data_IF_035013088305
#
_entry.id   IF_035013088305
#
_cell.length_a   1.000
_cell.length_b   1.000
_cell.length_c   1.000
_cell.angle_alpha   90.00
_cell.angle_beta   90.00
_cell.angle_gamma   90.00
#
_symmetry.space_group_name_H-M   'P 1'
#
loop_
_entity.id
_entity.type
_entity.pdbx_description
1 polymer ?
#
# COMPACT_ATOMS: atom_id res chain seq x y z
N UNK A 1 -16.03 5.06 3.24
CA UNK A 1 -14.66 5.47 3.64
C UNK A 1 -15.26 5.70 5.17
N UNK A 2 -16.41 6.08 5.54
CA UNK A 2 -16.64 5.71 7.32
C UNK A 2 -16.54 4.79 8.09
N UNK A 3 -16.81 3.23 7.50
CA UNK A 3 -16.52 2.12 7.86
C UNK A 3 -15.24 2.18 8.34
N UNK A 4 -14.11 2.40 6.90
CA UNK A 4 -12.57 2.13 7.56
C UNK A 4 -12.46 3.25 8.73
N UNK A 5 -12.58 4.47 8.47
CA UNK A 5 -12.29 5.71 9.79
C UNK A 5 -13.14 4.99 11.22
N UNK A 6 -13.86 4.12 11.16
CA UNK A 6 -14.32 3.84 12.07
C UNK A 6 -14.27 2.35 12.56
N UNK A 7 -13.09 2.27 12.34
CA UNK A 7 -12.28 0.85 12.29
C UNK A 7 -12.21 0.64 14.34
N UNK A 8 -11.82 0.17 14.78
CA UNK A 8 -11.56 0.09 16.48
C UNK A 8 -10.06 -0.42 15.88
N UNK A 9 -9.20 0.40 15.93
CA UNK A 9 -7.45 0.30 15.66
C UNK A 9 -6.77 1.13 16.11
N UNK A 10 -5.46 1.17 16.66
CA UNK A 10 -4.54 1.83 16.79
C UNK A 10 -3.98 3.02 15.92
N UNK A 11 -4.08 2.22 14.45
CA UNK A 11 -4.21 2.56 12.99
C UNK A 11 -5.07 3.44 12.35
N UNK A 12 -4.80 4.63 11.79
CA UNK A 12 -5.69 5.49 11.58
C UNK A 12 -6.44 5.03 9.80
N UNK A 13 -7.16 4.69 9.50
CA UNK A 13 -7.75 4.33 7.74
C UNK A 13 -8.26 5.47 7.40
N UNK A 14 -7.73 6.19 7.00
CA UNK A 14 -8.47 7.88 6.66
C UNK A 14 -7.98 8.02 5.25
N UNK A 15 -7.48 7.15 4.37
CA UNK A 15 -6.84 6.78 3.04
C UNK A 15 -7.13 5.86 2.29
N UNK A 16 -8.03 6.19 1.16
CA UNK A 16 -8.42 5.50 0.04
C UNK A 16 -7.78 5.55 -1.46
N UNK A 17 -7.12 4.44 -2.23
CA UNK A 17 -6.81 4.11 -3.29
C UNK A 17 -8.04 3.95 -4.06
N UNK A 18 -7.82 5.09 -5.57
CA UNK A 18 -9.36 4.48 -6.50
C UNK A 18 -8.72 3.85 -7.69
N UNK A 19 -9.04 3.11 -8.52
CA UNK A 19 -8.75 2.91 -9.85
C UNK A 19 -8.79 3.57 -11.01
N UNK A 20 -9.75 4.12 -11.13
CA UNK A 20 -10.61 5.53 -11.81
C UNK A 20 -10.86 7.00 -11.05
N UNK A 21 -11.27 7.71 -12.17
CA UNK A 21 -11.95 8.86 -11.45
C UNK A 21 -13.24 8.98 -11.75
N UNK A 22 -13.52 7.97 -12.87
CA UNK A 22 -14.97 8.02 -14.09
C UNK A 22 -15.79 7.08 -12.82
N UNK A 23 -17.11 7.44 -13.02
CA UNK A 23 -17.76 6.58 -12.61
C UNK A 23 -18.27 5.47 -13.36
N UNK A 24 -18.55 4.11 -13.04
CA UNK A 24 -18.65 3.33 -13.79
C UNK A 24 -19.87 3.37 -14.72
N UNK A 25 -20.37 2.34 -15.54
CA UNK A 25 -21.20 2.70 -16.93
C UNK A 25 -21.10 4.14 -17.18
N UNK A 26 -19.86 4.93 -17.14
CA UNK A 26 -20.16 6.25 -17.92
C UNK A 26 -19.07 6.62 -18.33
N UNK A 27 -18.66 7.68 -19.43
CA UNK A 27 -17.92 8.01 -20.35
C UNK A 27 -16.79 8.67 -18.93
N UNK A 28 -17.42 9.92 -18.59
CA UNK A 28 -15.99 10.88 -17.83
C UNK A 28 -17.08 11.47 -16.88
N UNK A 29 -18.14 11.25 -16.42
CA UNK A 29 -18.44 11.47 -14.75
C UNK A 29 -17.88 11.08 -13.99
N UNK A 30 -17.62 11.97 -13.30
CA UNK A 30 -17.14 12.07 -12.33
C UNK A 30 -17.48 10.90 -10.97
N UNK A 31 -16.46 10.36 -10.24
CA UNK A 31 -16.92 9.08 -9.38
C UNK A 31 -17.90 9.85 -8.24
N UNK A 32 -18.25 9.19 -7.85
CA UNK A 32 -19.10 9.80 -6.62
C UNK A 32 -18.35 9.65 -5.08
N UNK A 33 -16.54 8.93 -5.16
CA UNK A 33 -15.61 8.99 -4.00
C UNK A 33 -15.16 10.25 -4.13
N UNK A 34 -15.36 11.63 -5.00
CA UNK A 34 -15.05 12.97 -4.70
C UNK A 34 -15.58 13.49 -3.57
N UNK A 35 -17.24 13.33 -3.93
CA UNK A 35 -18.11 13.92 -2.74
C UNK A 35 -18.31 13.51 -1.76
N UNK A 36 -17.98 11.58 -1.53
CA UNK A 36 -17.59 11.01 -0.38
C UNK A 36 -16.31 11.46 0.23
N UNK A 37 -15.30 11.67 0.11
CA UNK A 37 -14.01 11.96 0.48
C UNK A 37 -14.18 13.12 0.91
N UNK A 38 -14.53 14.14 0.31
CA UNK A 38 -15.21 15.79 0.78
C UNK A 38 -15.74 15.64 2.21
N UNK A 39 -16.52 15.23 1.86
CA UNK A 39 -17.98 14.78 3.28
C UNK A 39 -16.82 14.21 4.66
N UNK A 40 -16.19 13.32 4.12
CA UNK A 40 -15.50 12.08 5.14
C UNK A 40 -14.26 12.84 5.28
N UNK A 41 -13.77 13.73 4.79
CA UNK A 41 -11.96 13.85 5.18
C UNK A 41 -11.21 13.12 4.64
N UNK A 42 -11.44 12.31 3.75
CA UNK A 42 -10.56 11.03 3.45
C UNK A 42 -9.48 11.26 2.33
N UNK A 43 -8.21 11.13 2.57
CA UNK A 43 -7.08 11.07 1.43
C UNK A 43 -7.58 10.45 0.26
N UNK A 44 -7.36 10.86 -0.54
CA UNK A 44 -7.01 9.54 -1.89
C UNK A 44 -5.93 9.91 -3.06
N UNK A 45 -5.38 8.31 -3.31
CA UNK A 45 -4.49 8.77 -3.74
C UNK A 45 -5.93 8.17 -5.32
N UNK A 46 -5.11 9.24 -6.11
CA UNK A 46 -6.46 8.94 -7.58
C UNK A 46 -5.86 7.64 -8.35
N UNK A 47 -6.65 7.27 -9.23
CA UNK A 47 -5.74 6.73 -10.65
C UNK A 47 -7.19 6.84 -11.65
N UNK A 48 -5.96 6.42 -12.92
CA UNK A 48 -6.48 6.47 -14.23
C UNK A 48 -6.31 5.05 -14.28
N UNK A 49 -7.27 4.52 -14.96
CA UNK A 49 -7.44 3.63 -15.85
C UNK A 49 -6.90 3.79 -17.15
N UNK A 50 -5.77 2.98 -17.06
CA UNK A 50 -5.48 3.14 -18.96
C UNK A 50 -5.34 2.04 -20.05
N UNK A 51 -5.86 0.63 -19.41
CA UNK A 51 -6.12 -0.54 -20.38
C UNK A 51 -6.82 0.07 -21.20
N UNK A 52 -6.23 -0.05 -22.63
CA UNK A 52 -7.65 -0.42 -24.05
C UNK A 52 -8.43 -1.08 -24.04
N UNK A 53 -9.31 -1.04 -24.83
CA UNK A 53 -10.21 -2.25 -25.24
C UNK A 53 -9.60 -3.50 -26.09
N UNK A 54 -8.19 -2.77 -26.59
CA UNK A 54 -7.51 -3.92 -27.47
C UNK A 54 -6.40 -3.33 -27.57
N UNK A 55 -5.09 -4.50 -27.61
CA UNK A 55 -4.23 -4.10 -27.26
C UNK A 55 -3.23 -3.53 -28.25
N UNK A 56 -2.13 -2.58 -27.75
CA UNK A 56 -1.84 -1.63 -28.50
C UNK A 56 -2.39 -0.82 -29.60
N UNK A 57 -3.95 0.25 -29.19
CA UNK A 57 -4.43 0.77 -29.62
C UNK A 57 -4.30 1.93 -28.64
N UNK A 58 -4.80 3.36 -29.25
CA UNK A 58 -4.09 4.66 -28.67
C UNK A 58 -5.12 4.78 -27.40
N UNK A 59 -4.21 5.41 -26.33
CA UNK A 59 -4.24 5.94 -24.76
C UNK A 59 -5.52 6.87 -24.88
N UNK A 60 -5.31 7.94 -26.27
CA UNK A 60 -5.86 9.19 -25.89
C UNK A 60 -6.99 9.03 -25.17
N UNK A 61 -8.24 8.86 -25.62
CA UNK A 61 -9.65 8.71 -25.27
C UNK A 61 -9.84 8.05 -23.76
N UNK A 62 -8.79 7.21 -23.34
CA UNK A 62 -9.24 7.19 -21.84
C UNK A 62 -8.88 7.68 -21.30
N UNK A 63 -7.21 8.47 -21.37
CA UNK A 63 -6.72 9.73 -20.84
C UNK A 63 -7.55 11.00 -21.01
N UNK A 64 -8.49 11.29 -22.04
CA UNK A 64 -8.97 12.55 -22.15
C UNK A 64 -10.53 12.33 -20.96
N UNK A 65 -11.33 10.99 -20.97
CA UNK A 65 -12.14 10.47 -20.51
C UNK A 65 -11.74 11.00 -18.44
N UNK A 66 -10.63 10.07 -18.15
CA UNK A 66 -10.26 10.34 -16.86
C UNK A 66 -10.09 12.11 -16.48
N UNK A 67 -9.37 12.49 -17.59
CA UNK A 67 -9.01 14.00 -17.33
C UNK A 67 -10.23 14.83 -17.13
N UNK A 68 -11.13 14.28 -18.35
CA UNK A 68 -12.37 15.34 -17.98
C UNK A 68 -12.81 15.02 -16.84
N UNK A 69 -13.17 13.88 -15.96
CA UNK A 69 -13.84 13.43 -14.56
C UNK A 69 -13.02 13.80 -13.93
N UNK A 70 -11.63 13.94 -13.75
CA UNK A 70 -11.05 15.20 -12.40
C UNK A 70 -11.39 16.17 -12.70
N UNK A 71 -11.22 16.81 -13.94
CA UNK A 71 -11.50 18.37 -14.31
C UNK A 71 -12.84 18.53 -13.75
N UNK A 72 -13.78 17.86 -13.84
CA UNK A 72 -15.14 18.02 -13.02
C UNK A 72 -15.30 18.06 -11.43
N UNK A 73 -14.77 16.79 -11.18
CA UNK A 73 -14.12 16.80 -9.62
C UNK A 73 -14.13 17.95 -8.67
N UNK A 74 -12.76 18.41 -9.55
CA UNK A 74 -12.17 19.79 -9.11
C UNK A 74 -13.09 21.18 -8.99
N UNK A 75 -13.59 20.84 -10.25
CA UNK A 75 -15.07 22.02 -10.73
C UNK A 75 -15.96 22.30 -9.11
N UNK A 76 -16.31 20.98 -8.79
CA UNK A 76 -17.23 20.81 -7.59
C UNK A 76 -16.81 21.32 -6.96
N UNK A 77 -15.75 20.48 -5.80
CA UNK A 77 -15.23 20.74 -4.85
C UNK A 77 -13.92 21.77 -5.00
N UNK A 78 -13.18 21.94 -5.80
CA UNK A 78 -12.16 23.10 -5.42
C UNK A 78 -11.04 22.84 -5.02
N UNK A 79 -10.97 23.34 -3.92
CA UNK A 79 -9.98 22.68 -2.67
C UNK A 79 -10.36 22.23 -1.75
N UNK A 80 -11.11 21.96 -1.18
CA UNK A 80 -12.08 20.59 -0.13
C UNK A 80 -10.95 19.39 -0.66
N UNK A 81 -11.36 19.27 -2.38
CA UNK A 81 -10.83 17.64 -2.89
C UNK A 81 -9.34 18.29 -3.20
N UNK A 82 -8.71 18.81 -3.55
CA UNK A 82 -7.08 19.28 -3.74
C UNK A 82 -6.31 18.87 -2.42
N UNK A 83 -7.02 19.49 -0.94
CA UNK A 83 -6.25 19.39 0.50
C UNK A 83 -6.28 17.61 0.29
N UNK A 84 -6.89 16.85 -0.26
CA UNK A 84 -8.06 15.20 0.55
C UNK A 84 -6.78 14.25 -0.88
N UNK A 85 -5.60 15.14 -2.39
CA UNK A 85 -5.41 13.87 -3.31
C UNK A 85 -3.92 14.07 -2.77
N UNK A 86 -3.66 12.82 -2.31
CA UNK A 86 -2.22 12.93 -1.84
C UNK A 86 -1.16 12.52 -3.43
N UNK A 87 -1.74 11.97 -4.58
CA UNK A 87 -0.95 11.56 -6.10
C UNK A 87 -2.25 11.20 -7.15
N UNK A 88 -1.52 10.74 -7.96
CA UNK A 88 -2.29 10.12 -8.95
C UNK A 88 -1.40 9.15 -9.41
N UNK A 89 -1.83 7.90 -9.73
CA UNK A 89 -1.32 6.96 -10.29
C UNK A 89 -2.20 6.74 -11.65
N UNK A 90 -1.45 6.55 -12.92
CA UNK A 90 -1.74 5.91 -14.30
C UNK A 90 -1.65 4.92 -14.36
N UNK A 91 -2.26 4.18 -14.56
CA UNK A 91 -2.61 2.95 -14.52
C UNK A 91 -2.84 1.70 -13.41
N UNK A 92 -2.62 0.55 -13.51
CA UNK A 92 -2.21 -0.56 -12.38
C UNK A 92 -2.25 -1.85 -13.40
N UNK A 93 -1.50 -2.79 -12.67
CA UNK A 93 -0.65 -3.83 -13.49
C UNK A 93 -0.75 -3.65 -14.79
N UNK A 94 -0.96 -2.72 -16.03
CA UNK A 94 -0.93 -2.09 -17.49
C UNK A 94 0.55 -3.23 -17.96
N UNK A 95 1.50 -2.81 -17.18
CA UNK A 95 2.66 -3.23 -17.65
C UNK A 95 2.76 -4.77 -17.48
N UNK A 96 2.39 -5.50 -16.43
CA UNK A 96 2.13 -6.87 -16.17
C UNK A 96 1.70 -7.92 -17.00
N UNK A 97 0.46 -6.92 -17.42
CA UNK A 97 -0.79 -7.54 -18.28
C UNK A 97 0.29 -7.79 -19.56
N UNK A 98 0.59 -6.77 -19.91
CA UNK A 98 1.40 -6.58 -21.53
C UNK A 98 2.09 -7.44 -21.22
N UNK A 99 2.95 -7.79 -20.82
CA UNK A 99 4.33 -8.31 -20.64
C UNK A 99 4.11 -10.17 -20.37
N UNK A 100 3.20 -10.38 -19.90
CA UNK A 100 2.74 -11.65 -19.06
C UNK A 100 1.92 -12.15 -20.39
N UNK A 101 1.34 -11.16 -21.11
CA UNK A 101 0.20 -11.59 -21.72
C UNK A 101 -0.76 -12.69 -21.88
N UNK A 102 -0.94 -13.19 -20.48
CA UNK A 102 -1.76 -14.20 -20.26
C UNK A 102 -3.68 -13.98 -20.49
N UNK A 103 -3.99 -15.13 -20.81
CA UNK A 103 -5.41 -14.89 -20.82
C UNK A 103 -6.13 -14.00 -21.65
N UNK A 104 -5.72 -13.36 -22.74
CA UNK A 104 -6.00 -11.88 -23.52
C UNK A 104 -6.59 -10.49 -22.48
N UNK A 105 -5.78 -10.63 -21.33
CA UNK A 105 -6.25 -9.28 -20.52
C UNK A 105 -5.45 -8.32 -21.70
N UNK A 106 -5.46 -7.23 -22.24
CA UNK A 106 -5.07 -6.07 -22.28
C UNK A 106 -4.04 -4.90 -21.16
N UNK A 107 -3.24 -5.18 -21.95
CA UNK A 107 -2.20 -4.20 -20.90
C UNK A 107 -1.81 -3.50 -22.19
N UNK A 108 -0.66 -2.43 -21.21
CA UNK A 108 0.10 -1.33 -21.52
C UNK A 108 1.31 -1.37 -21.75
N UNK A 109 2.66 -1.47 -22.50
CA UNK A 109 3.90 -1.69 -22.80
C UNK A 109 4.71 -0.32 -21.86
N UNK A 110 5.55 -0.70 -20.75
CA UNK A 110 6.23 0.39 -20.50
C UNK A 110 6.37 1.72 -20.91
N UNK A 111 7.20 1.74 -22.10
CA UNK A 111 7.25 2.99 -22.97
C UNK A 111 5.64 3.70 -22.84
N UNK A 112 4.71 3.19 -23.67
CA UNK A 112 3.79 3.96 -23.39
C UNK A 112 2.82 4.58 -22.33
N UNK A 113 3.57 3.52 -20.93
CA UNK A 113 2.78 4.13 -19.52
C UNK A 113 4.45 5.06 -19.68
N UNK A 114 5.09 5.19 -19.20
CA UNK A 114 6.00 6.61 -19.95
C UNK A 114 5.37 7.56 -20.18
N UNK A 115 4.87 7.19 -21.30
CA UNK A 115 4.30 8.16 -22.11
C UNK A 115 2.88 8.77 -22.05
N UNK A 116 2.09 8.03 -21.08
CA UNK A 116 0.75 8.75 -20.14
C UNK A 116 1.01 8.88 -19.34
N UNK A 117 2.31 8.84 -18.52
CA UNK A 117 2.03 9.75 -17.29
C UNK A 117 2.45 11.39 -18.23
N UNK A 118 3.80 11.38 -18.47
CA UNK A 118 4.46 12.74 -19.26
C UNK A 118 2.97 13.41 -19.66
N UNK A 119 2.29 12.88 -20.86
CA UNK A 119 0.62 13.60 -21.44
C UNK A 119 -0.09 13.96 -20.45
N UNK A 120 -0.15 13.11 -19.13
CA UNK A 120 -1.24 13.46 -18.16
C UNK A 120 -0.43 14.64 -17.65
N UNK A 121 0.77 14.46 -17.21
CA UNK A 121 1.43 15.70 -16.43
C UNK A 121 1.38 17.07 -17.13
N UNK A 122 1.92 17.24 -18.90
CA UNK A 122 1.35 18.14 -19.51
C UNK A 122 0.25 18.73 -19.58
N UNK A 123 -0.74 17.66 -19.74
CA UNK A 123 -2.59 18.30 -19.98
C UNK A 123 -2.71 18.95 -18.53
N UNK A 124 -2.63 18.38 -17.28
CA UNK A 124 -2.66 19.05 -16.18
C UNK A 124 -2.01 20.23 -16.10
N UNK A 125 -0.77 20.28 -16.33
CA UNK A 125 -0.20 21.83 -16.14
C UNK A 125 -0.80 22.73 -17.33
N UNK A 126 -1.41 22.67 -18.32
CA UNK A 126 -2.18 23.55 -19.33
C UNK A 126 -2.92 23.60 -19.04
N UNK A 127 -4.26 22.94 -18.12
CA UNK A 127 -5.52 22.93 -17.43
C UNK A 127 -5.97 24.03 -16.75
N UNK A 128 -7.13 24.47 -16.58
CA UNK A 128 -7.85 25.47 -15.75
C UNK A 128 -7.89 24.70 -14.32
N UNK A 129 -7.61 23.55 -14.42
CA UNK A 129 -7.52 22.87 -12.90
C UNK A 129 -5.81 22.67 -12.52
N UNK A 130 -4.57 23.23 -12.98
CA UNK A 130 -3.55 22.92 -13.22
C UNK A 130 -3.15 23.58 -11.48
N UNK A 131 -3.58 24.04 -10.83
CA UNK A 131 -3.60 24.52 -9.12
C UNK A 131 -3.74 23.85 -8.49
N UNK A 132 -4.91 23.04 -8.48
CA UNK A 132 -5.35 22.35 -7.41
C UNK A 132 -4.42 20.58 -8.00
N UNK A 133 -3.70 20.58 -9.14
CA UNK A 133 -2.83 19.06 -8.73
C UNK A 133 -1.11 19.70 -8.86
N UNK A 134 -1.04 21.14 -8.44
CA UNK A 134 0.49 21.75 -8.41
C UNK A 134 1.05 20.75 -7.29
N UNK A 135 2.31 20.42 -7.60
CA UNK A 135 3.22 19.71 -6.28
C UNK A 135 2.91 18.03 -5.55
N UNK A 136 1.58 17.81 -6.45
CA UNK A 136 1.38 15.79 -6.39
C UNK A 136 2.20 15.17 -7.40
N UNK A 137 2.34 14.13 -6.24
CA UNK A 137 3.40 12.99 -7.30
C UNK A 137 2.12 12.55 -8.04
N UNK A 138 2.74 11.89 -9.76
CA UNK A 138 2.68 11.59 -10.50
C UNK A 138 3.34 9.96 -10.80
N UNK A 139 2.82 9.08 -10.13
CA UNK A 139 3.28 7.47 -10.99
C UNK A 139 2.50 6.66 -11.32
N UNK A 140 2.92 5.40 -10.79
CA UNK A 140 2.63 4.12 -11.84
C UNK A 140 2.27 3.31 -10.47
N UNK A 141 1.59 2.43 -10.93
CA UNK A 141 1.08 1.45 -10.55
C UNK A 141 1.23 -0.17 -10.87
N UNK A 142 2.00 -1.04 -10.38
CA UNK A 142 2.23 -2.49 -11.22
C UNK A 142 2.58 -3.32 -10.18
N UNK A 143 2.77 -4.88 -10.60
CA UNK A 143 3.39 -6.22 -9.68
C UNK A 143 4.76 -5.85 -9.86
N UNK A 144 5.37 -6.18 -8.42
CA UNK A 144 6.76 -5.65 -7.94
C UNK A 144 8.08 -6.04 -9.17
N UNK A 145 7.80 -7.00 -10.29
CA UNK A 145 8.71 -7.01 -10.97
C UNK A 145 8.78 -6.24 -11.74
N UNK A 146 7.88 -4.98 -12.16
CA UNK A 146 7.13 -3.83 -13.68
C UNK A 146 6.57 -2.60 -12.58
N UNK A 147 6.85 -2.86 -11.29
CA UNK A 147 6.51 -1.29 -10.63
C UNK A 147 7.73 -0.43 -10.92
N UNK A 148 8.54 -0.38 -11.25
CA UNK A 148 9.90 0.90 -11.42
C UNK A 148 10.04 0.80 -12.72
N UNK A 149 10.15 1.96 -13.18
CA UNK A 149 10.02 2.42 -14.70
C UNK A 149 10.55 3.79 -14.34
N UNK A 150 10.49 4.37 -15.87
CA UNK A 150 11.12 6.00 -15.64
C UNK A 150 9.83 6.95 -16.22
N UNK A 151 10.20 8.04 -15.96
CA UNK A 151 9.38 9.20 -15.72
C UNK A 151 8.06 9.40 -14.55
N UNK A 152 7.95 8.41 -14.01
CA UNK A 152 7.18 7.97 -12.44
C UNK A 152 7.74 9.21 -11.50
N UNK A 153 7.06 9.80 -10.51
CA UNK A 153 7.38 10.48 -9.36
C UNK A 153 7.03 9.42 -7.96
N UNK A 154 6.66 8.37 -8.10
CA UNK A 154 6.82 7.27 -6.64
C UNK A 154 6.53 6.21 -7.89
N UNK A 155 6.97 4.83 -7.45
CA UNK A 155 6.60 3.54 -7.64
C UNK A 155 5.50 2.68 -6.68
N UNK A 156 4.44 2.50 -7.34
CA UNK A 156 3.89 1.88 -6.78
C UNK A 156 3.62 0.24 -7.07
N UNK A 157 3.98 -0.23 -6.01
CA UNK A 157 4.18 -2.07 -5.82
C UNK A 157 2.54 -2.20 -5.43
N UNK A 158 2.34 -3.45 -6.60
CA UNK A 158 1.24 -4.07 -5.77
C UNK A 158 2.18 -5.57 -5.45
N UNK A 159 2.34 -6.15 -4.55
CA UNK A 159 2.63 -7.41 -3.78
C UNK A 159 1.60 -8.67 -2.27
N UNK A 160 1.68 -9.61 -3.62
CA UNK A 160 0.92 -10.98 -2.89
C UNK A 160 1.42 -12.19 -2.92
N UNK A 161 2.23 -12.61 -1.27
CA UNK A 161 2.42 -13.95 -1.45
C UNK A 161 1.54 -15.03 -1.60
N UNK A 162 0.19 -14.23 -1.51
CA UNK A 162 -0.66 -15.63 -1.97
C UNK A 162 -0.53 -16.16 -3.24
N UNK A 163 -1.07 -14.66 -4.08
CA UNK A 163 -1.19 -15.39 -5.91
C UNK A 163 0.79 -15.60 -6.15
N UNK A 164 2.03 -15.29 -5.74
CA UNK A 164 3.08 -16.40 -5.59
C UNK A 164 3.50 -17.63 -4.82
N UNK A 165 1.92 -18.06 -4.43
CA UNK A 165 1.98 -19.88 -3.79
C UNK A 165 2.63 -19.89 -2.40
N UNK A 166 2.77 -18.95 -2.02
CA UNK A 166 4.02 -18.64 -0.78
C UNK A 166 2.92 -18.82 0.67
N UNK A 167 3.15 -20.00 0.89
CA UNK A 167 2.85 -20.35 2.51
C UNK A 167 2.77 -19.25 3.76
N UNK A 168 1.51 -19.25 4.63
CA UNK A 168 1.90 -17.88 5.67
C UNK A 168 3.04 -17.57 6.11
N UNK A 169 3.66 -19.19 6.38
CA UNK A 169 5.09 -19.51 7.43
C UNK A 169 6.34 -18.26 6.61
N UNK A 170 6.53 -18.43 5.34
CA UNK A 170 7.16 -17.88 4.51
C UNK A 170 6.55 -16.25 3.88
N UNK A 171 5.55 -16.00 4.23
CA UNK A 171 5.03 -14.78 3.35
C UNK A 171 5.48 -13.28 3.61
N UNK A 172 6.12 -13.22 5.24
CA UNK A 172 6.58 -12.60 5.48
C UNK A 172 8.12 -12.24 4.70
N UNK A 173 9.09 -13.31 4.89
CA UNK A 173 10.39 -13.12 4.15
C UNK A 173 10.60 -12.90 2.56
N UNK A 174 9.04 -13.40 1.81
CA UNK A 174 8.62 -13.32 0.85
C UNK A 174 8.32 -12.17 0.53
N UNK A 175 7.58 -11.56 1.12
CA UNK A 175 7.50 -9.77 1.29
C UNK A 175 8.13 -8.71 0.95
N UNK A 176 8.92 -8.93 2.24
CA UNK A 176 10.36 -8.10 2.71
C UNK A 176 11.14 -7.68 1.63
N UNK A 177 11.62 -9.59 0.84
CA UNK A 177 12.91 -9.82 -0.35
C UNK A 177 11.87 -9.23 -0.74
N UNK A 178 10.64 -9.03 -1.44
CA UNK A 178 10.22 -8.60 -2.86
C UNK A 178 9.98 -6.84 -2.54
N UNK A 179 10.34 -6.57 -1.72
CA UNK A 179 10.18 -5.39 -1.47
C UNK A 179 11.44 -4.43 -1.41
N UNK A 180 12.32 -5.19 -0.98
CA UNK A 180 13.56 -4.80 -1.22
C UNK A 180 14.21 -4.47 -2.20
N UNK A 181 13.69 -5.78 -3.17
CA UNK A 181 14.30 -5.53 -4.59
C UNK A 181 13.85 -4.42 -5.47
N UNK A 182 12.42 -4.05 -4.75
CA UNK A 182 11.76 -2.81 -5.83
C UNK A 182 12.86 -2.17 -5.32
N UNK A 183 12.57 -1.41 -4.18
CA UNK A 183 13.81 -0.13 -3.36
C UNK A 183 14.92 -0.40 -4.27
N UNK A 184 16.04 -1.35 -4.38
CA UNK A 184 17.13 -1.51 -4.60
C UNK A 184 16.82 -0.77 -6.46
N UNK A 185 16.32 -1.05 -7.15
CA UNK A 185 15.90 -0.86 -8.41
C UNK A 185 15.39 1.01 -8.70
N UNK A 186 14.85 1.10 -7.61
CA UNK A 186 14.07 2.10 -7.39
C UNK A 186 14.96 3.66 -7.17
N UNK A 187 16.22 3.25 -6.96
CA UNK A 187 16.94 4.38 -6.21
C UNK A 187 16.80 5.24 -5.47
N UNK A 188 16.45 6.35 -5.58
CA UNK A 188 15.80 7.58 -4.77
C UNK A 188 14.19 7.87 -5.19
N UNK A 189 13.85 7.02 -6.05
CA UNK A 189 11.78 7.47 -6.25
C UNK A 189 11.24 6.64 -4.91
N UNK A 190 10.90 7.41 -4.63
CA UNK A 190 9.79 6.90 -2.94
C UNK A 190 8.92 5.75 -4.14
N UNK A 191 9.07 4.23 -2.67
CA UNK A 191 8.08 2.96 -3.15
C UNK A 191 6.80 3.17 -2.31
N UNK A 192 5.92 3.11 -2.99
CA UNK A 192 4.49 2.94 -2.21
C UNK A 192 4.16 1.56 -2.07
N UNK A 193 3.64 0.58 -1.12
CA UNK A 193 2.98 -0.59 -1.25
C UNK A 193 1.27 -0.17 -1.42
N UNK A 194 1.19 -0.35 -2.99
CA UNK A 194 -0.18 -0.01 -3.28
C UNK A 194 -1.19 -0.49 -3.17
N UNK A 195 -0.35 -1.98 -2.90
CA UNK A 195 -1.68 -3.30 -2.41
C UNK A 195 -0.80 -4.27 -2.42
N UNK A 196 -1.64 -4.73 -1.28
CA UNK A 196 -1.41 -6.02 -0.75
C UNK A 196 -2.54 -6.24 0.31
N UNK A 197 -2.47 -7.74 0.73
CA UNK A 197 -3.12 -8.76 1.49
C UNK A 197 -2.91 -9.88 1.65
N UNK A 198 -4.01 -10.26 2.28
CA UNK A 198 -4.36 -12.19 2.25
C UNK A 198 -5.69 -12.44 2.28
N UNK A 199 -6.12 -13.46 1.72
CA UNK A 199 -7.68 -13.86 1.99
C UNK A 199 -7.93 -14.37 3.24
N UNK A 200 -9.07 -14.08 3.70
CA UNK A 200 -10.02 -14.26 4.65
C UNK A 200 -10.31 -15.52 4.37
N UNK A 201 -10.74 -16.05 3.21
CA UNK A 201 -11.26 -17.33 3.15
C UNK A 201 -10.96 -17.59 1.36
N UNK A 202 -11.29 -18.84 0.89
CA UNK A 202 -11.22 -18.71 -0.61
C UNK A 202 -10.50 -20.36 -0.93
N UNK A 203 -10.64 -20.37 -2.13
CA UNK A 203 -9.77 -21.74 -2.85
C UNK A 203 -7.79 -21.35 -2.75
N UNK A 204 -6.89 -22.18 -1.95
CA UNK A 204 -5.72 -22.21 -1.81
C UNK A 204 -5.22 -22.35 -3.44
N UNK A 205 -3.76 -21.47 -2.85
CA UNK A 205 -2.80 -20.76 -4.11
C UNK A 205 -2.16 -22.11 -4.15
N UNK A 206 -1.61 -23.26 -4.67
CA UNK A 206 -1.06 -23.92 -4.12
C UNK A 206 -0.24 -24.08 -2.81
N UNK A 207 0.32 -23.70 -1.92
CA UNK A 207 0.65 -23.63 -0.31
C UNK A 207 0.36 -22.46 0.10
N UNK A 208 -0.09 -21.40 -0.53
CA UNK A 208 -0.73 -20.55 0.33
C UNK A 208 -2.19 -20.66 0.68
N UNK A 209 -2.77 -20.73 1.73
CA UNK A 209 -4.33 -21.18 2.05
C UNK A 209 -5.32 -19.74 2.72
N UNK A 210 -5.78 -19.78 2.47
CA UNK A 210 -6.85 -18.14 2.81
C UNK A 210 -7.53 -19.42 3.91
N UNK A 211 -7.34 -17.98 5.07
CA UNK A 211 -8.01 -18.62 6.45
C UNK A 211 -8.23 -17.05 7.11
N UNK A 212 -8.82 -17.09 7.97
CA UNK A 212 -8.87 -16.52 9.22
C UNK A 212 -7.19 -16.25 9.62
N UNK A 213 -7.06 -17.59 10.53
CA UNK A 213 -5.71 -17.70 11.04
C UNK A 213 -4.77 -16.81 10.39
N UNK A 214 -4.79 -16.83 8.91
CA UNK A 214 -3.45 -17.14 7.51
C UNK A 214 -3.50 -15.39 8.01
N UNK A 215 -4.83 -15.02 7.92
CA UNK A 215 -5.10 -13.19 7.53
C UNK A 215 -4.45 -12.58 8.79
N UNK A 216 -4.79 -12.91 10.15
CA UNK A 216 -4.63 -12.25 11.32
C UNK A 216 -2.89 -12.32 11.07
N UNK A 217 -2.24 -13.58 11.05
CA UNK A 217 -0.88 -13.66 10.73
C UNK A 217 -0.18 -12.40 10.06
N UNK A 218 -0.67 -12.62 8.58
CA UNK A 218 -0.32 -11.77 8.03
C UNK A 218 -0.22 -10.47 8.03
N UNK A 219 -1.41 -9.78 8.43
CA UNK A 219 -1.31 -8.40 9.04
C UNK A 219 -0.31 -8.36 9.97
N UNK A 220 -0.47 -9.28 11.40
CA UNK A 220 0.48 -9.08 12.24
C UNK A 220 1.82 -9.02 11.79
N UNK A 221 2.30 -10.11 10.93
CA UNK A 221 4.16 -9.73 10.62
C UNK A 221 4.74 -8.91 9.32
N UNK A 222 3.68 -8.90 8.87
CA UNK A 222 3.92 -8.11 7.10
C UNK A 222 2.52 -6.80 7.22
N UNK A 223 1.88 -6.73 7.21
CA UNK A 223 0.72 -5.70 7.33
C UNK A 223 1.39 -4.43 8.52
N UNK A 224 1.49 -4.92 9.58
CA UNK A 224 2.22 -3.76 11.16
C UNK A 224 3.67 -3.72 10.30
N UNK A 225 4.38 -3.96 9.46
CA UNK A 225 5.66 -3.48 9.16
C UNK A 225 5.61 -2.65 8.17
N UNK A 226 4.55 -2.47 7.77
CA UNK A 226 4.65 -1.34 6.13
C UNK A 226 4.04 -0.53 6.80
N UNK A 227 2.13 -0.38 7.56
CA UNK A 227 1.91 0.46 7.54
C UNK A 227 2.30 1.47 8.94
N UNK A 228 2.41 2.94 8.27
CA UNK A 228 2.96 3.88 8.78
C UNK A 228 4.48 4.15 8.72
N UNK A 229 4.97 3.23 7.62
CA UNK A 229 6.49 3.20 7.18
C UNK A 229 6.39 3.86 5.69
N UNK A 230 5.39 3.04 4.95
CA UNK A 230 5.18 3.61 3.63
C UNK A 230 3.75 3.98 3.13
N UNK A 231 3.70 4.82 2.29
CA UNK A 231 1.86 4.80 1.64
C UNK A 231 1.39 3.29 1.74
N UNK A 232 0.92 2.97 2.10
CA UNK A 232 0.30 1.46 2.21
C UNK A 232 -1.70 1.66 1.73
N UNK A 233 -1.69 0.62 1.15
CA UNK A 233 -3.12 0.51 0.88
C UNK A 233 -3.24 -1.31 0.74
N UNK A 234 -4.52 -1.47 1.67
CA UNK A 234 -4.28 -2.90 1.92
C UNK A 234 -5.81 -3.30 1.05
N UNK A 235 -5.28 -3.95 0.59
CA UNK A 235 -6.68 -4.86 -0.73
C UNK A 235 -7.84 -6.24 0.06
N UNK A 236 -8.62 -6.04 0.10
CA UNK A 236 -9.80 -4.76 0.30
C UNK A 236 -10.19 -4.41 1.59
N UNK A 237 -10.94 -3.62 1.33
CA UNK A 237 -11.88 -3.01 3.03
C UNK A 237 -13.25 -3.96 3.05
N UNK A 238 -13.92 -4.05 1.91
CA UNK A 238 -15.33 -5.16 1.90
C UNK A 238 -14.53 -5.79 0.53
N UNK A 239 -15.53 -6.92 0.66
CA UNK A 239 -15.54 -7.98 -0.30
C UNK A 239 -16.12 -7.82 -1.79
N UNK A 240 -15.42 -7.75 -2.67
CA UNK A 240 -16.09 -7.21 -3.86
C UNK A 240 -15.95 -8.56 -4.95
N UNK A 241 -15.52 -9.67 -4.50
CA UNK A 241 -15.12 -10.94 -5.14
C UNK A 241 -16.26 -11.47 -5.65
N UNK A 242 -16.41 -12.04 -6.66
CA UNK A 242 -17.37 -12.97 -7.14
C UNK A 242 -17.01 -14.66 -6.38
N UNK A 243 -18.17 -15.68 -6.71
CA UNK A 243 -18.30 -16.68 -5.56
C UNK A 243 -17.30 -17.51 -5.05
N UNK A 244 -16.28 -17.19 -6.96
CA UNK A 244 -14.90 -18.75 -7.08
C UNK A 244 -14.31 -18.22 -6.48
N UNK A 245 -14.01 -16.58 -6.11
CA UNK A 245 -12.60 -16.00 -6.28
C UNK A 245 -12.34 -15.79 -4.55
N UNK A 246 -11.23 -15.89 -4.30
CA UNK A 246 -10.54 -15.42 -2.49
C UNK A 246 -11.48 -13.94 -2.36
N UNK A 247 -11.84 -14.11 -0.93
CA UNK A 247 -12.59 -13.12 0.40
C UNK A 247 -11.49 -12.24 0.56
N UNK A 248 -11.03 -10.90 0.16
CA UNK A 248 -9.93 -10.18 0.46
C UNK A 248 -10.75 -8.94 1.50
N UNK A 249 -11.70 -9.60 1.96
CA UNK A 249 -12.56 -8.40 2.34
C UNK A 249 -12.03 -7.83 4.00
N UNK A 250 -11.34 -7.18 4.07
CA UNK A 250 -10.58 -6.41 5.95
C UNK A 250 -12.18 -6.20 7.33
N UNK A 251 -13.33 -6.05 6.52
CA UNK A 251 -14.66 -6.24 7.16
C UNK A 251 -15.60 -7.05 6.50
N UNK A 252 -16.28 -7.28 7.21
CA UNK A 252 -17.38 -8.24 7.18
C UNK A 252 -18.67 -7.30 6.39
N UNK A 253 -19.07 -7.71 5.05
CA UNK A 253 -20.04 -6.77 4.37
C UNK A 253 -21.35 -6.86 5.41
N UNK A 254 -21.79 -7.80 5.96
CA UNK A 254 -23.01 -7.81 6.64
C UNK A 254 -22.66 -6.62 7.98
N UNK A 255 -22.02 -6.93 8.80
CA UNK A 255 -21.81 -6.03 9.80
C UNK A 255 -21.09 -5.21 9.93
N UNK A 256 -20.48 -4.73 8.87
CA UNK A 256 -19.31 -3.64 8.83
C UNK A 256 -18.13 -3.66 10.19
N UNK A 257 -18.06 -4.38 10.63
CA UNK A 257 -17.00 -5.18 11.57
C UNK A 257 -16.03 -5.61 11.32
N UNK A 258 -14.67 -5.22 11.99
CA UNK A 258 -13.36 -6.06 11.73
C UNK A 258 -13.40 -7.17 11.53
N UNK A 259 -12.83 -8.27 10.37
CA UNK A 259 -12.37 -9.12 10.57
C UNK A 259 -10.97 -9.95 11.31
N UNK A 260 -10.27 -9.18 11.79
CA UNK A 260 -9.21 -9.42 12.27
C UNK A 260 -8.73 -8.30 13.23
N UNK A 261 -7.80 -8.64 14.60
CA UNK A 261 -7.37 -7.76 15.46
C UNK A 261 -6.41 -6.97 14.54
N UNK A 262 -6.80 -5.62 14.68
CA UNK A 262 -6.09 -4.96 13.96
C UNK A 262 -4.86 -3.89 14.92
N UNK A 263 -4.89 -4.34 15.94
CA UNK A 263 -3.41 -3.78 16.61
C UNK A 263 -2.06 -4.31 16.10
N UNK A 264 -1.21 -3.43 16.19
CA UNK A 264 0.34 -4.03 15.52
C UNK A 264 1.14 -3.63 16.64
N UNK A 265 1.60 -5.00 17.52
CA UNK A 265 2.46 -5.01 18.61
C UNK A 265 3.93 -3.85 18.02
N UNK A 266 3.60 -2.73 18.55
CA UNK A 266 5.20 -2.22 18.18
C UNK A 266 5.41 -0.89 18.59
N UNK A 267 4.30 -0.06 18.45
CA UNK A 267 4.27 1.44 18.70
C UNK A 267 4.50 1.57 20.41
N UNK A 268 5.31 0.97 20.86
CA UNK A 268 5.87 1.51 22.03
C UNK A 268 6.96 1.99 21.80
N UNK A 269 6.23 3.81 21.45
CA UNK A 269 7.23 4.81 21.58
C UNK A 269 7.93 4.64 22.79
N UNK A 270 8.90 4.35 22.89
CA UNK A 270 10.03 4.70 23.94
C UNK A 270 10.41 6.21 23.96
N UNK A 271 9.41 6.63 25.27
CA UNK A 271 9.93 7.91 25.87
C UNK A 271 10.63 7.81 26.71
N UNK A 272 11.70 7.94 26.79
CA UNK A 272 12.94 8.16 27.62
C UNK A 272 12.32 9.22 28.50
N UNK A 273 11.42 8.84 29.65
CA UNK A 273 10.73 9.66 30.68
C UNK A 273 11.66 9.30 31.45
N UNK A 274 12.72 10.29 32.37
CA UNK A 274 13.51 10.50 33.33
C UNK A 274 13.02 9.79 34.44
N UNK A 275 13.72 8.53 35.08
CA UNK A 275 13.28 8.12 36.31
C UNK A 275 13.34 8.65 37.65
N UNK A 276 12.49 9.09 38.76
CA UNK A 276 12.82 9.49 39.65
C UNK A 276 13.55 8.71 40.39
N UNK A 277 14.57 9.74 41.11
CA UNK A 277 15.69 9.57 42.13
C UNK A 277 15.11 9.53 43.49
N UNK A 278 14.79 8.14 44.33
CA UNK A 278 14.65 8.27 45.84
C UNK A 278 15.84 7.60 46.25
N UNK A 279 16.82 8.95 47.04
CA UNK A 279 17.51 7.98 48.16
C UNK A 279 17.42 7.54 49.38
N UNK A 280 18.06 6.62 49.87
CA UNK A 280 17.90 6.82 51.43
C UNK A 280 19.25 5.99 51.81
N UNK A 281 20.46 6.69 52.11
CA UNK A 281 21.79 6.71 53.74
C UNK A 281 20.90 5.51 54.29
N UNK A 282 22.02 4.59 55.24
CA UNK A 282 23.29 4.49 55.69
C UNK A 282 23.44 3.43 56.11
N UNK A 283 24.77 3.39 57.16
CA UNK A 283 25.80 2.47 56.57
C UNK A 283 26.55 1.31 57.09
N UNK A 284 28.01 1.06 56.77
CA UNK A 284 28.97 0.61 57.84
C UNK A 284 28.39 -1.45 57.80
N UNK A 285 29.61 -2.37 58.34
CA UNK A 285 30.84 -1.91 57.87
C UNK A 285 31.60 -3.66 58.19
N UNK A 286 32.58 -3.93 57.53
CA UNK A 286 33.86 -4.60 58.43
C UNK A 286 34.94 -5.49 57.41
N UNK A 287 36.27 -4.97 56.83
CA UNK A 287 37.20 -6.00 56.30
C UNK A 287 37.38 -6.96 57.18
N UNK A 288 38.11 -8.02 56.32
CA UNK A 288 39.59 -8.99 56.59
C UNK A 288 39.82 -9.25 55.20
N UNK A 289 41.06 -9.55 55.10
CA UNK A 289 41.74 -10.69 54.25
C UNK A 289 41.68 -11.54 53.24
N UNK A 290 42.35 -11.55 52.32
CA UNK A 290 43.62 -11.97 51.76
C UNK A 290 43.39 -13.74 51.51
N UNK A 291 43.67 -14.54 51.28
CA UNK A 291 45.53 -14.99 50.50
C UNK A 291 44.36 -16.13 49.84
N UNK A 292 44.73 -15.98 48.69
CA UNK A 292 46.30 -17.16 47.60
C UNK A 292 45.84 -18.28 47.29
N UNK A 293 45.78 -18.50 46.11
CA UNK A 293 46.59 -18.32 44.89
C UNK A 293 46.15 -19.94 43.81
N UNK A 294 46.77 -19.59 42.42
CA UNK A 294 46.59 -20.58 41.63
C UNK A 294 45.92 -21.52 40.85
N UNK A 295 45.69 -22.04 40.01
CA UNK A 295 46.48 -22.55 38.65
C UNK A 295 45.75 -22.32 37.81
N UNK A 296 45.90 -22.03 36.47
CA UNK A 296 45.74 -21.96 35.51
C UNK A 296 46.39 -23.37 34.55
N UNK A 297 46.21 -24.23 33.52
CA UNK A 297 44.94 -25.00 32.60
C UNK A 297 46.03 -26.13 32.28
N UNK A 298 45.35 -26.97 31.35
CA UNK A 298 45.93 -26.49 29.80
C UNK A 298 44.78 -27.15 28.86
N UNK A 299 45.16 -26.93 27.83
CA UNK A 299 44.33 -27.02 26.53
C UNK A 299 44.72 -28.87 25.92
N UNK A 300 43.37 -28.90 25.29
CA UNK A 300 43.80 -30.41 24.23
C UNK A 300 42.69 -30.13 23.42
N UNK A 301 43.39 -30.09 22.07
CA UNK A 301 42.36 -29.90 20.76
C UNK A 301 42.31 -31.66 20.22
N UNK A 302 40.94 -32.02 19.91
CA UNK A 302 40.94 -32.56 19.20
C UNK A 302 39.76 -32.36 18.04
#
# INVERSE_FOLDING_TARGET
FNFAKNLISPITFDSARLFTCITAGTKDKPTGAFDAAVTTKTNLLLGFWISPGERGASLDSILQNEMSALAKGFQKHGQDLTVLVIGLSIGSEDIYRWDKNEDGKVGVSAANVTAAIKKVRDTIASSDFAKYMKGKPIGHVDTAQWAVMDGADFYGMTAYPYWAKVNIAEANDSFQSTLEGVKQRANNVPVWVAEMGWPFDGPAQGDATASYENLQRYWTEVGCSVVGQYNTFWFELIKDSESDQPDWGMIDSATHQPRLNLACSGNSTSGSGPTPSSGSSNPSSSSSHLLASQSEPPSASS
#
